data_IF_875821215968
#
_entry.id   IF_875821215968
#
_cell.length_a   1.000
_cell.length_b   1.000
_cell.length_c   1.000
_cell.angle_alpha   90.00
_cell.angle_beta   90.00
_cell.angle_gamma   90.00
#
_symmetry.space_group_name_H-M   'P 1'
#
loop_
_entity.id
_entity.type
_entity.pdbx_description
1 polymer ?
#
# COMPACT_ATOMS: atom_id res chain seq x y z
N UNK A 1 15.03 0.29 -0.52
CA UNK A 1 14.19 -0.40 0.22
C UNK A 1 12.98 -0.56 -1.15
N UNK A 2 11.99 -1.98 -0.75
CA UNK A 2 10.72 -1.69 -1.51
C UNK A 2 9.35 -1.78 -0.21
N UNK A 3 8.90 -0.60 -0.23
CA UNK A 3 7.70 -0.44 0.94
C UNK A 3 6.52 -0.74 -0.19
N UNK A 4 5.92 -2.22 0.18
CA UNK A 4 4.63 -1.92 -0.11
C UNK A 4 3.15 -1.22 0.41
N UNK A 5 2.11 -0.74 0.11
CA UNK A 5 1.00 -0.72 0.62
C UNK A 5 -0.39 -1.37 0.34
N UNK A 6 -1.07 -1.68 1.38
CA UNK A 6 -2.13 -2.46 1.19
C UNK A 6 -3.41 -1.65 0.20
N UNK A 7 -4.85 -1.70 -0.08
CA UNK A 7 -5.70 -1.06 -0.34
C UNK A 7 -6.66 -0.96 0.70
N UNK A 8 -7.07 -1.86 0.51
CA UNK A 8 -8.26 -1.84 1.42
C UNK A 8 -8.67 -1.72 2.85
N UNK A 9 -9.04 -0.40 3.36
CA UNK A 9 -8.87 0.53 4.54
C UNK A 9 -7.81 0.81 4.87
N UNK A 10 -6.90 1.03 4.20
CA UNK A 10 -5.75 1.59 3.72
C UNK A 10 -5.37 2.56 2.86
N UNK A 11 -5.74 2.29 1.80
CA UNK A 11 -5.65 3.50 0.67
C UNK A 11 -6.85 3.57 0.00
N UNK A 12 -7.69 2.69 0.19
CA UNK A 12 -9.49 2.73 -0.11
C UNK A 12 -10.31 2.46 0.74
N UNK A 13 -11.42 3.27 0.99
CA UNK A 13 -12.31 3.18 1.95
C UNK A 13 -13.12 2.03 1.69
N UNK A 14 -12.94 0.69 2.34
CA UNK A 14 -14.12 -0.12 2.86
C UNK A 14 -14.92 -0.14 3.99
N UNK A 15 -14.37 -0.40 4.99
CA UNK A 15 -15.46 -0.21 6.56
C UNK A 15 -14.59 0.82 7.02
N UNK A 16 -14.11 1.83 7.00
CA UNK A 16 -13.47 3.35 7.56
C UNK A 16 -13.33 4.41 6.62
N UNK A 17 -13.81 5.22 7.10
CA UNK A 17 -14.13 6.39 6.21
C UNK A 17 -12.67 7.37 6.80
N UNK A 18 -12.15 8.15 6.04
CA UNK A 18 -10.85 8.69 6.13
C UNK A 18 -10.93 9.98 5.09
N UNK A 19 -10.03 10.89 4.97
CA UNK A 19 -10.35 11.97 3.92
C UNK A 19 -9.65 11.45 2.59
N UNK A 20 -9.97 11.75 1.39
CA UNK A 20 -9.83 11.73 0.24
C UNK A 20 -8.77 12.73 -0.48
N UNK A 21 -8.04 12.16 -1.66
CA UNK A 21 -7.14 12.61 -1.73
C UNK A 21 -7.94 13.00 -3.50
N UNK A 22 -7.59 14.89 -4.15
CA UNK A 22 -8.27 14.96 -5.35
C UNK A 22 -7.23 14.43 -6.42
N UNK A 23 -7.77 13.75 -7.41
CA UNK A 23 -7.35 12.85 -8.91
C UNK A 23 -7.00 13.99 -8.93
N UNK A 24 -5.52 13.71 -10.00
CA UNK A 24 -4.74 14.81 -10.87
C UNK A 24 -5.53 14.74 -12.49
N UNK A 25 -6.44 13.86 -12.82
CA UNK A 25 -7.33 13.44 -13.81
C UNK A 25 -8.84 13.61 -13.53
N UNK A 26 -9.27 13.92 -12.93
CA UNK A 26 -10.88 13.88 -12.57
C UNK A 26 -11.88 13.26 -13.51
N UNK A 27 -11.38 13.66 -14.50
CA UNK A 27 -12.38 13.13 -16.10
C UNK A 27 -12.07 12.31 -15.80
N UNK A 28 -10.62 11.70 -16.36
CA UNK A 28 -10.59 10.37 -16.55
C UNK A 28 -10.62 9.60 -15.16
N UNK A 29 -10.92 9.48 -13.83
CA UNK A 29 -11.10 9.24 -12.76
C UNK A 29 -13.32 8.84 -12.79
N UNK A 30 -13.57 9.80 -13.68
CA UNK A 30 -14.95 9.43 -13.91
C UNK A 30 -15.23 8.78 -14.75
N UNK A 31 -14.12 8.76 -15.85
CA UNK A 31 -14.88 7.88 -17.32
C UNK A 31 -14.39 6.58 -16.87
N UNK A 32 -13.21 6.39 -15.72
CA UNK A 32 -12.75 5.01 -15.57
C UNK A 32 -13.48 4.25 -14.16
N UNK A 33 -13.99 4.67 -13.45
CA UNK A 33 -15.28 4.50 -12.64
C UNK A 33 -14.13 3.98 -11.45
N UNK A 34 -13.02 4.59 -11.09
CA UNK A 34 -12.01 4.26 -10.36
C UNK A 34 -12.10 4.82 -9.25
N UNK A 35 -11.88 3.55 -8.24
CA UNK A 35 -12.06 4.41 -7.14
C UNK A 35 -11.21 5.34 -5.84
N UNK A 36 -11.48 5.68 -5.68
CA UNK A 36 -11.19 7.51 -4.45
C UNK A 36 -9.61 6.55 -3.60
N UNK A 37 -8.69 7.45 -3.15
CA UNK A 37 -7.55 7.24 -2.49
C UNK A 37 -7.34 8.13 -1.38
N UNK A 38 -6.77 7.44 -0.59
CA UNK A 38 -6.61 8.06 1.01
C UNK A 38 -5.85 9.66 0.36
N UNK A 39 -6.19 10.36 1.49
CA UNK A 39 -5.26 11.86 1.29
C UNK A 39 -4.03 11.12 1.92
N UNK A 40 -2.92 11.80 1.12
CA UNK A 40 -1.71 11.89 1.42
C UNK A 40 -0.74 10.63 0.69
N UNK A 41 -1.63 10.00 0.00
CA UNK A 41 -0.82 8.96 -0.57
C UNK A 41 -0.01 9.38 -1.73
N UNK A 42 0.49 10.79 -2.80
CA UNK A 42 0.45 10.93 -3.29
C UNK A 42 2.59 11.98 -2.64
N UNK A 43 1.78 12.26 -1.52
CA UNK A 43 2.90 12.77 -0.48
C UNK A 43 4.07 11.44 -0.19
N UNK A 44 3.37 10.16 0.14
CA UNK A 44 3.90 8.96 0.56
C UNK A 44 4.96 8.36 -0.87
N UNK A 45 4.33 8.37 -1.85
CA UNK A 45 4.86 8.11 -2.94
C UNK A 45 6.29 8.88 -3.30
N UNK A 46 5.92 10.70 -3.17
CA UNK A 46 6.91 11.57 -3.26
C UNK A 46 8.30 11.14 -2.43
N UNK A 47 7.54 10.58 -1.21
CA UNK A 47 8.71 10.30 -0.37
C UNK A 47 9.47 9.50 -0.40
N UNK A 48 8.93 8.36 -0.43
CA UNK A 48 9.54 7.28 -0.81
C UNK A 48 10.69 6.83 -2.16
N UNK A 49 9.91 7.83 -3.34
CA UNK A 49 11.01 7.95 -4.47
C UNK A 49 11.85 8.90 -4.12
N UNK A 50 12.03 9.73 -3.44
CA UNK A 50 12.98 10.85 -2.94
C UNK A 50 14.60 10.55 -2.40
N UNK A 51 13.93 8.77 -1.62
CA UNK A 51 14.56 8.29 -1.00
C UNK A 51 15.13 6.96 -2.00
N UNK A 52 15.24 7.08 -3.17
CA UNK A 52 15.18 6.10 -4.07
C UNK A 52 14.33 4.49 -4.00
N UNK A 53 13.70 4.52 -3.74
CA UNK A 53 12.99 3.51 -2.97
C UNK A 53 11.86 2.97 -3.68
N UNK A 54 11.81 1.33 -3.96
CA UNK A 54 10.35 1.35 -4.67
C UNK A 54 9.00 1.50 -3.70
N UNK A 55 7.82 1.51 -4.72
CA UNK A 55 6.76 1.16 -4.22
C UNK A 55 5.87 0.37 -5.21
N UNK A 56 5.41 -0.14 -3.95
CA UNK A 56 4.37 -1.40 -4.48
C UNK A 56 3.16 -1.33 -3.87
N UNK A 57 2.11 -1.99 -4.77
CA UNK A 57 0.86 -2.72 -3.98
C UNK A 57 1.12 -3.76 -3.56
N UNK A 58 0.18 -4.47 -2.49
CA UNK A 58 0.09 -5.60 -2.23
C UNK A 58 -1.53 -5.22 -1.16
N UNK A 59 -2.30 -5.98 -2.33
CA UNK A 59 -3.64 -6.38 -1.44
C UNK A 59 -3.76 -8.15 -1.89
N UNK A 60 -4.96 -8.59 -1.15
CA UNK A 60 -5.17 -9.74 -0.86
C UNK A 60 -6.83 -9.45 -1.25
N UNK A 61 -7.53 -8.36 -2.54
CA UNK A 61 -8.48 -8.17 -3.15
C UNK A 61 -8.16 -8.84 -4.81
N UNK A 62 -9.01 -9.36 -5.58
CA UNK A 62 -8.54 -9.59 -6.70
C UNK A 62 -9.58 -8.71 -8.04
N UNK A 63 -8.66 -7.27 -7.67
CA UNK A 63 -8.66 -5.92 -8.46
C UNK A 63 -7.45 -6.33 -9.58
N UNK A 64 -8.01 -6.73 -10.72
CA UNK A 64 -6.75 -6.62 -11.60
C UNK A 64 -5.63 -6.10 -11.14
N UNK A 65 -4.39 -6.22 -11.64
CA UNK A 65 -3.16 -5.53 -11.74
C UNK A 65 -3.09 -4.22 -12.36
N UNK A 66 -4.06 -4.41 -13.84
CA UNK A 66 -4.23 -2.76 -14.94
C UNK A 66 -5.19 -2.02 -13.98
N UNK A 67 -6.07 -2.99 -13.61
CA UNK A 67 -7.36 -1.66 -12.34
C UNK A 67 -6.07 -0.98 -11.95
N UNK A 68 -5.42 -1.51 -10.78
CA UNK A 68 -5.01 -0.78 -9.96
C UNK A 68 -3.99 -0.05 -10.36
N UNK A 69 -3.27 -0.05 -11.23
CA UNK A 69 -2.27 0.80 -11.96
C UNK A 69 -3.38 1.80 -12.42
N UNK A 70 -4.23 1.68 -13.27
CA UNK A 70 -5.25 2.71 -13.71
C UNK A 70 -5.80 3.68 -12.73
N UNK A 71 -5.96 2.91 -11.53
CA UNK A 71 -6.34 3.53 -10.52
C UNK A 71 -5.40 4.55 -10.13
N UNK A 72 -4.34 3.88 -9.53
CA UNK A 72 -2.69 4.87 -9.70
C UNK A 72 -2.54 5.99 -10.40
N UNK A 73 -2.90 5.79 -11.79
CA UNK A 73 -2.38 7.05 -12.91
C UNK A 73 -3.24 8.11 -13.00
N UNK A 74 -4.76 7.70 -12.63
CA UNK A 74 -5.25 9.22 -12.24
C UNK A 74 -4.70 10.10 -10.89
N UNK A 75 -4.34 9.43 -10.40
CA UNK A 75 -3.66 10.50 -9.06
C UNK A 75 -2.33 10.95 -9.15
N UNK A 76 -1.45 10.59 -10.86
CA UNK A 76 -0.47 10.37 -11.16
C UNK A 76 0.57 9.70 -10.49
N UNK A 77 0.43 8.29 -9.77
CA UNK A 77 1.32 7.59 -9.15
C UNK A 77 1.02 6.28 -10.16
N UNK A 78 2.59 5.84 -10.18
CA UNK A 78 3.08 4.81 -11.11
C UNK A 78 3.86 4.00 -9.55
N UNK A 79 2.82 2.80 -9.45
CA UNK A 79 3.89 1.86 -8.47
C UNK A 79 4.95 0.63 -9.43
N UNK A 80 6.23 0.96 -8.72
CA UNK A 80 7.12 -0.44 -9.25
C UNK A 80 6.59 -1.46 -9.47
N UNK A 81 5.74 -1.95 -8.83
CA UNK A 81 5.08 -3.70 -8.21
C UNK A 81 3.83 -3.73 -8.08
N UNK A 82 2.63 -4.70 -8.80
CA UNK A 82 1.34 -4.94 -7.91
C UNK A 82 1.25 -6.33 -7.61
N UNK A 83 0.78 -6.84 -6.42
CA UNK A 83 0.59 -7.96 -5.97
C UNK A 83 -1.01 -8.22 -5.48
N UNK A 84 -1.55 -8.53 -6.27
CA UNK A 84 -3.08 -9.45 -6.17
C UNK A 84 -2.91 -10.26 -5.69
N UNK A 85 -4.97 -10.95 -5.34
CA UNK A 85 -4.63 -12.20 -4.63
C UNK A 85 -4.28 -13.41 -5.70
N UNK A 86 -4.40 -13.16 -7.20
CA UNK A 86 -4.27 -14.07 -8.00
C UNK A 86 -2.83 -14.33 -7.70
N UNK A 87 -1.93 -13.25 -7.51
CA UNK A 87 -0.62 -13.54 -8.00
C UNK A 87 0.36 -14.13 -6.53
N UNK A 88 -0.38 -13.44 -5.37
CA UNK A 88 -0.03 -14.13 -4.04
C UNK A 88 -0.40 -15.64 -4.31
N UNK A 89 -1.82 -16.42 -4.56
CA UNK A 89 -1.84 -17.52 -4.51
C UNK A 89 -1.09 -18.34 -5.19
N UNK A 90 -0.45 -17.80 -6.07
CA UNK A 90 0.32 -18.55 -6.97
C UNK A 90 2.14 -18.65 -6.72
N UNK A 91 2.31 -17.75 -5.32
CA UNK A 91 3.78 -18.02 -5.38
C UNK A 91 4.04 -18.10 -3.77
N UNK A 92 2.55 -17.29 -3.35
CA UNK A 92 3.43 -17.94 -1.15
C UNK A 92 2.63 -19.23 -1.51
N UNK A 93 3.73 -19.75 -0.38
CA UNK A 93 3.73 -21.18 0.06
C UNK A 93 3.23 -21.46 1.82
N UNK A 94 3.34 -19.97 2.40
CA UNK A 94 3.42 -19.88 3.47
C UNK A 94 1.78 -19.63 3.63
N UNK A 95 1.09 -20.76 4.94
CA UNK A 95 -0.45 -19.81 5.15
C UNK A 95 -0.45 -18.84 6.00
N UNK A 96 -0.12 -17.94 5.05
CA UNK A 96 -0.06 -15.93 5.51
C UNK A 96 -1.49 -15.75 4.71
N UNK A 97 -1.70 -14.23 5.23
CA UNK A 97 -2.81 -13.73 4.16
C UNK A 97 -2.17 -12.78 3.48
N UNK A 98 -0.64 -12.08 3.98
CA UNK A 98 0.40 -11.65 2.99
C UNK A 98 1.54 -12.38 3.35
N UNK A 99 2.32 -12.06 2.09
CA UNK A 99 4.30 -12.92 2.92
C UNK A 99 4.78 -11.58 2.14
N UNK A 100 5.07 -10.56 2.16
CA UNK A 100 6.08 -9.82 1.47
C UNK A 100 7.62 -10.12 1.47
N UNK A 101 8.07 -11.00 1.68
CA UNK A 101 9.28 -11.61 1.81
C UNK A 101 9.36 -12.52 0.48
N UNK A 102 8.68 -13.11 0.59
CA UNK A 102 8.17 -13.85 -1.42
C UNK A 102 8.74 -13.26 -2.24
N UNK A 103 8.30 -11.95 -2.27
CA UNK A 103 8.41 -10.70 -2.94
C UNK A 103 9.63 -9.71 -3.25
N UNK A 104 10.52 -10.31 -2.14
CA UNK A 104 11.81 -8.74 -1.36
C UNK A 104 11.23 -7.71 -1.31
N UNK A 105 9.69 -7.50 -0.66
CA UNK A 105 8.95 -6.39 -0.02
C UNK A 105 9.85 -6.49 1.66
N UNK A 106 10.30 -5.32 1.99
CA UNK A 106 10.93 -5.26 3.15
C UNK A 106 9.91 -4.59 3.92
N UNK A 107 8.89 -3.56 3.97
CA UNK A 107 8.10 -3.30 4.37
C UNK A 107 6.65 -3.15 3.99
N UNK A 108 6.05 -3.99 4.82
CA UNK A 108 4.50 -3.65 4.36
C UNK A 108 3.63 -2.44 5.28
N UNK A 109 3.03 -1.77 4.70
CA UNK A 109 1.85 -0.04 5.03
C UNK A 109 0.84 -1.16 4.92
N UNK A 110 0.09 -1.62 6.07
CA UNK A 110 -1.43 -1.81 6.07
C UNK A 110 -2.22 -1.64 7.72
N UNK A 111 -3.37 -1.71 7.64
CA UNK A 111 -4.55 -1.30 8.47
C UNK A 111 -4.40 -2.51 9.34
N UNK A 112 -4.46 -3.90 8.99
CA UNK A 112 -4.75 -4.99 10.08
C UNK A 112 -3.84 -5.32 10.85
N UNK A 113 -4.18 -5.53 11.66
CA UNK A 113 -3.75 -6.01 13.35
C UNK A 113 -3.57 -7.46 12.58
N UNK A 114 -4.11 -8.30 12.05
CA UNK A 114 -3.82 -9.67 12.11
C UNK A 114 -3.09 -9.44 10.82
N UNK A 115 -2.42 -8.25 9.85
CA UNK A 115 -1.74 -8.89 8.96
C UNK A 115 0.09 -8.61 9.87
N UNK A 116 0.03 -7.87 10.97
CA UNK A 116 0.83 -7.24 11.56
C UNK A 116 1.21 -8.47 12.51
N UNK A 117 0.26 -9.24 13.11
CA UNK A 117 0.70 -10.74 14.16
C UNK A 117 0.94 -11.54 13.03
N UNK A 118 1.23 -11.38 11.81
CA UNK A 118 1.73 -12.67 11.26
C UNK A 118 3.11 -11.77 10.91
N UNK A 119 3.43 -11.14 10.70
CA UNK A 119 4.40 -10.42 10.89
C UNK A 119 5.49 -10.64 11.54
N UNK A 120 4.97 -10.71 12.56
CA UNK A 120 5.51 -11.14 14.17
C UNK A 120 5.84 -12.31 14.44
N UNK A 121 4.95 -13.63 13.54
CA UNK A 121 4.82 -15.11 13.63
C UNK A 121 5.85 -15.18 12.43
N UNK A 122 5.77 -15.19 11.03
CA UNK A 122 6.65 -15.05 9.85
C UNK A 122 7.91 -14.36 9.43
N UNK A 123 8.19 -13.41 10.62
CA UNK A 123 9.58 -12.60 10.85
C UNK A 123 9.94 -11.62 9.29
N UNK A 124 8.21 -10.94 8.77
CA UNK A 124 8.61 -9.16 8.52
C UNK A 124 8.15 -8.26 8.80
N UNK A 125 8.53 -7.02 8.19
CA UNK A 125 7.81 -5.83 8.63
C UNK A 125 6.87 -5.48 8.27
N UNK A 126 5.81 -5.00 9.14
CA UNK A 126 4.60 -4.25 8.85
C UNK A 126 4.55 -2.85 9.49
N UNK A 127 4.38 -2.14 8.95
CA UNK A 127 3.49 -0.81 9.51
C UNK A 127 2.18 -0.66 9.56
N UNK A 128 1.91 -1.44 10.81
CA UNK A 128 0.36 -1.33 11.40
C UNK A 128 0.07 0.34 11.24
N UNK A 129 -0.91 0.81 10.57
CA UNK A 129 -2.08 2.42 10.79
C UNK A 129 -3.04 2.09 11.09
N UNK A 130 -3.02 3.15 11.55
CA UNK A 130 -5.32 3.08 12.09
C UNK A 130 -5.93 3.55 10.85
N UNK A 131 -6.85 2.84 10.59
CA UNK A 131 -7.59 3.48 9.20
C UNK A 131 -8.11 5.51 9.72
N UNK A 132 -8.17 5.98 10.98
CA UNK A 132 -8.98 6.88 11.74
C UNK A 132 -7.74 7.87 11.86
N UNK A 133 -6.27 7.12 11.47
CA UNK A 133 -4.99 8.52 11.90
C UNK A 133 -5.12 9.42 11.08
N UNK A 134 -5.56 10.87 11.65
CA UNK A 134 -5.49 12.01 10.94
C UNK A 134 -4.29 12.30 10.11
N UNK A 135 -2.54 11.40 10.94
CA UNK A 135 -1.55 12.30 10.91
C UNK A 135 -0.93 11.04 9.99
N UNK A 136 -1.58 10.42 9.59
CA UNK A 136 -0.81 8.85 8.96
C UNK A 136 0.30 8.61 8.21
N UNK A 137 0.38 9.86 7.27
CA UNK A 137 1.74 10.26 6.65
C UNK A 137 2.69 10.74 7.54
N UNK A 138 2.47 11.55 7.98
CA UNK A 138 3.76 11.55 9.47
C UNK A 138 4.05 10.61 9.85
N UNK A 139 3.05 9.51 10.50
CA UNK A 139 3.26 8.19 11.10
C UNK A 139 4.29 7.72 10.14
N UNK A 140 3.86 6.96 9.34
CA UNK A 140 4.49 6.10 8.06
C UNK A 140 5.68 6.79 7.87
N UNK A 141 6.14 8.42 7.61
CA UNK A 141 6.99 8.61 7.52
C UNK A 141 7.89 8.40 8.49
N UNK A 142 7.64 8.75 9.44
CA UNK A 142 8.68 8.49 10.78
C UNK A 142 9.40 7.04 10.82
N UNK A 143 8.28 6.06 10.55
CA UNK A 143 8.33 4.68 10.78
C UNK A 143 9.52 4.39 9.55
N UNK A 144 9.23 4.39 8.71
CA UNK A 144 9.76 4.32 7.54
C UNK A 144 11.08 4.79 7.50
N UNK A 145 11.33 5.62 8.14
CA UNK A 145 12.88 6.49 8.16
C UNK A 145 13.50 5.69 9.11
N UNK A 146 13.17 5.37 10.20
CA UNK A 146 13.50 4.47 11.44
C UNK A 146 14.00 2.94 10.91
N UNK A 147 13.16 2.41 9.92
CA UNK A 147 13.50 1.39 9.28
C UNK A 147 14.38 1.60 8.50
N UNK A 148 14.43 2.30 7.66
CA UNK A 148 15.77 2.80 6.37
C UNK A 148 17.11 2.66 7.12
N UNK A 149 17.33 3.51 7.97
CA UNK A 149 18.10 3.51 9.20
C UNK A 149 19.24 2.62 9.20
N UNK A 150 18.05 1.76 9.37
CA UNK A 150 18.82 0.14 10.51
C UNK A 150 19.38 -0.85 8.92
N UNK A 151 18.95 -0.47 7.84
CA UNK A 151 19.42 -1.62 6.46
C UNK A 151 20.66 -0.73 5.96
#
# INVERSE_FOLDING_TARGET
MRVAFDLDNTLIRNDFDFPLAAAKKPFLQKLFQTESLRLGIQELFAFCQRQGWEVWIYTTSYRSPFYVRKLLWVYGLRPDGIINQARHTQHVRVRSTKHPPTFGIDILVDDSRGVELEGQRFGFAVIQIDPEDADWVATVQDRLTHAGSNN
#
